data_IF_715509909019
#
_entry.id   IF_715509909019
#
_cell.length_a   1.000
_cell.length_b   1.000
_cell.length_c   1.000
_cell.angle_alpha   90.00
_cell.angle_beta   90.00
_cell.angle_gamma   90.00
#
_symmetry.space_group_name_H-M   'P 1'
#
loop_
_entity.id
_entity.type
_entity.pdbx_description
1 polymer ?
#
# COMPACT_ATOMS: atom_id res chain seq x y z
N UNK A 1 25.35 -29.69 -18.08
CA UNK A 1 24.18 -28.92 -17.29
C UNK A 1 24.93 -27.59 -16.86
N UNK A 2 24.58 -26.57 -17.67
CA UNK A 2 24.79 -25.20 -17.59
C UNK A 2 24.04 -24.40 -16.35
N UNK A 3 24.59 -24.31 -15.24
CA UNK A 3 24.09 -23.35 -14.10
C UNK A 3 23.24 -22.09 -14.46
N UNK A 4 22.11 -22.13 -14.57
CA UNK A 4 22.23 -20.78 -14.59
C UNK A 4 22.42 -19.89 -13.53
N UNK A 5 23.84 -18.92 -13.71
CA UNK A 5 24.06 -18.03 -12.90
C UNK A 5 22.67 -17.09 -12.64
N UNK A 6 21.83 -17.22 -11.65
CA UNK A 6 21.11 -16.30 -11.79
C UNK A 6 21.62 -14.97 -11.54
N UNK A 7 21.33 -14.35 -12.25
CA UNK A 7 22.00 -12.46 -12.13
C UNK A 7 21.42 -11.95 -11.01
N UNK A 8 21.76 -11.60 -10.10
CA UNK A 8 21.39 -11.12 -8.74
C UNK A 8 20.98 -9.45 -9.41
N UNK A 9 19.98 -9.06 -10.01
CA UNK A 9 18.96 -7.90 -9.88
C UNK A 9 19.68 -6.61 -8.91
N UNK A 10 19.93 -5.81 -9.14
CA UNK A 10 20.74 -4.70 -7.97
C UNK A 10 19.59 -4.46 -7.48
N UNK A 11 19.01 -4.40 -5.91
CA UNK A 11 17.98 -3.84 -5.49
C UNK A 11 18.81 -2.87 -4.33
N UNK A 12 18.38 -1.57 -4.77
CA UNK A 12 18.86 -0.48 -4.16
C UNK A 12 18.23 0.38 -3.30
N UNK A 13 17.61 0.24 -1.65
CA UNK A 13 17.18 1.29 -1.08
C UNK A 13 17.43 2.56 -1.07
N UNK A 14 16.36 3.31 -0.92
CA UNK A 14 16.53 4.98 -0.61
C UNK A 14 15.17 5.29 0.05
N UNK A 15 15.84 6.25 0.71
CA UNK A 15 14.68 7.26 1.65
C UNK A 15 14.61 8.68 1.10
N UNK A 16 13.46 8.96 0.42
CA UNK A 16 13.30 10.40 -0.04
C UNK A 16 12.29 11.25 0.69
N UNK A 17 12.77 12.68 1.45
CA UNK A 17 11.95 13.62 2.09
C UNK A 17 10.88 14.19 0.71
N UNK A 18 9.65 13.78 0.81
CA UNK A 18 8.77 14.55 0.20
C UNK A 18 7.94 15.13 0.94
N UNK A 19 7.24 16.13 1.02
CA UNK A 19 6.21 17.02 1.48
C UNK A 19 6.12 17.09 3.07
N UNK A 20 7.20 16.67 3.96
CA UNK A 20 7.47 16.02 5.41
C UNK A 20 7.61 14.65 5.70
N UNK A 21 7.26 14.09 4.89
CA UNK A 21 7.22 12.04 5.01
C UNK A 21 8.50 11.63 4.67
N UNK A 22 9.28 10.54 5.11
CA UNK A 22 9.95 10.06 4.43
C UNK A 22 9.37 8.84 3.85
N UNK A 23 9.89 9.05 2.36
CA UNK A 23 9.16 7.62 1.34
C UNK A 23 10.36 7.15 1.04
N UNK A 24 10.32 5.53 1.22
CA UNK A 24 11.57 4.56 1.12
C UNK A 24 11.02 4.37 -0.41
N UNK A 25 11.83 4.22 -1.27
CA UNK A 25 11.65 3.62 -2.38
C UNK A 25 12.56 2.11 -2.42
N UNK A 26 12.15 1.42 -3.08
CA UNK A 26 13.27 0.41 -4.07
C UNK A 26 13.14 0.17 -5.07
N UNK A 27 14.49 0.16 -5.40
CA UNK A 27 15.00 0.31 -7.18
C UNK A 27 15.48 -0.70 -7.69
N UNK A 28 14.60 -1.22 -8.59
CA UNK A 28 15.36 -2.92 -8.88
C UNK A 28 16.05 -2.57 -10.30
N UNK A 29 17.54 -2.95 -10.83
CA UNK A 29 18.25 -3.54 -11.97
C UNK A 29 18.79 -2.23 -12.16
N UNK A 30 19.85 -2.11 -13.28
CA UNK A 30 20.20 -1.17 -13.59
C UNK A 30 20.37 0.18 -13.34
N UNK A 31 19.97 1.07 -12.34
CA UNK A 31 19.72 2.10 -11.97
C UNK A 31 20.44 3.15 -12.69
N UNK A 32 20.43 3.95 -13.17
CA UNK A 32 21.18 5.64 -12.81
C UNK A 32 20.36 6.06 -12.43
N UNK A 33 20.99 7.78 -11.88
CA UNK A 33 20.28 8.21 -10.74
C UNK A 33 19.07 9.32 -12.30
N UNK A 34 17.61 8.96 -11.81
CA UNK A 34 16.17 9.47 -12.67
C UNK A 34 17.04 11.39 -12.70
N UNK A 35 17.51 11.66 -11.83
CA UNK A 35 18.18 13.23 -11.63
C UNK A 35 18.87 13.39 -12.61
N UNK A 36 19.88 12.65 -13.03
CA UNK A 36 20.86 12.67 -14.15
C UNK A 36 20.79 12.67 -15.46
N UNK A 37 20.61 13.95 -15.99
CA UNK A 37 19.89 14.06 -17.25
C UNK A 37 20.56 13.37 -18.42
N UNK A 38 21.68 13.49 -18.01
CA UNK A 38 23.09 12.83 -19.16
C UNK A 38 23.16 11.52 -19.08
N UNK A 39 22.17 10.36 -18.30
CA UNK A 39 22.51 9.05 -18.73
C UNK A 39 21.95 8.76 -19.47
N UNK A 40 22.04 7.69 -20.27
CA UNK A 40 21.83 7.11 -21.31
C UNK A 40 21.34 5.65 -21.36
N UNK A 41 20.74 5.87 -20.23
CA UNK A 41 19.52 4.52 -19.13
C UNK A 41 18.81 4.30 -18.67
N UNK A 42 17.70 5.44 -18.84
CA UNK A 42 16.73 6.14 -18.07
C UNK A 42 15.22 4.52 -17.81
N UNK A 43 15.04 4.31 -16.75
CA UNK A 43 14.27 3.50 -17.12
C UNK A 43 12.99 3.87 -17.10
N UNK A 44 11.94 3.34 -18.24
CA UNK A 44 10.88 2.97 -19.51
C UNK A 44 9.80 2.82 -18.78
N UNK A 45 10.05 2.04 -17.27
CA UNK A 45 8.86 1.67 -16.03
C UNK A 45 9.34 1.69 -15.06
N UNK A 46 8.63 2.35 -14.51
CA UNK A 46 8.59 2.58 -12.64
C UNK A 46 7.30 1.64 -12.12
N UNK A 47 7.36 0.80 -11.33
CA UNK A 47 6.64 -0.14 -10.36
C UNK A 47 6.72 0.85 -8.76
N UNK A 48 5.53 1.45 -8.39
CA UNK A 48 4.93 2.37 -7.69
C UNK A 48 4.10 1.61 -6.61
N UNK A 49 5.05 1.06 -5.77
CA UNK A 49 4.02 0.65 -4.20
C UNK A 49 4.22 1.32 -3.31
N UNK A 50 2.49 1.32 -2.74
CA UNK A 50 2.04 2.52 -2.06
C UNK A 50 1.78 2.26 -0.61
N UNK A 51 2.64 1.90 0.53
CA UNK A 51 2.53 1.94 1.94
C UNK A 51 2.16 3.36 2.27
N UNK A 52 1.36 2.86 3.75
CA UNK A 52 1.77 4.41 4.66
C UNK A 52 2.59 4.39 5.39
N UNK A 53 3.14 5.73 6.00
CA UNK A 53 4.34 5.94 6.44
C UNK A 53 4.82 7.06 7.13
N UNK A 54 5.88 7.25 8.04
CA UNK A 54 6.65 7.97 9.11
C UNK A 54 7.59 9.32 8.68
N UNK A 55 8.05 10.20 9.22
CA UNK A 55 8.87 11.69 9.52
C UNK A 55 10.01 12.10 9.49
N UNK A 56 10.49 12.44 8.57
CA UNK A 56 11.61 13.49 9.10
C UNK A 56 11.58 14.77 9.01
N UNK A 57 11.82 15.78 9.69
CA UNK A 57 11.76 17.32 8.95
C UNK A 57 12.59 17.98 7.82
N UNK A 58 11.13 18.44 7.03
CA UNK A 58 11.97 19.79 6.09
C UNK A 58 11.87 19.45 5.23
N UNK A 59 10.50 20.06 4.72
CA UNK A 59 9.84 20.23 2.93
C UNK A 59 8.64 21.08 3.25
N UNK A 60 8.12 21.85 2.17
CA UNK A 60 6.31 22.56 2.13
C UNK A 60 5.53 21.39 2.84
N UNK A 61 5.09 21.89 3.71
CA UNK A 61 4.18 21.05 4.61
C UNK A 61 2.88 20.92 4.13
N UNK A 62 2.75 19.51 3.43
CA UNK A 62 1.45 18.88 3.64
C UNK A 62 0.29 18.78 4.69
N UNK A 63 -0.87 19.90 4.45
CA UNK A 63 -1.55 19.65 5.68
C UNK A 63 -1.78 17.92 6.07
N UNK A 64 -1.87 18.29 7.48
CA UNK A 64 -2.66 16.64 7.46
C UNK A 64 -1.81 15.41 7.08
N UNK A 65 -0.50 15.42 7.55
CA UNK A 65 0.23 14.56 6.20
C UNK A 65 -0.19 13.09 6.92
N UNK A 66 -0.57 12.85 8.06
CA UNK A 66 -0.68 11.48 8.53
C UNK A 66 -1.96 11.09 8.30
N UNK A 67 -2.81 11.83 8.01
CA UNK A 67 -4.65 11.78 7.43
C UNK A 67 -4.19 10.92 6.35
N UNK A 68 -5.32 10.38 5.04
CA UNK A 68 -5.78 9.55 4.23
C UNK A 68 -5.44 10.68 2.96
N UNK A 69 -6.01 12.00 3.32
CA UNK A 69 -5.80 12.98 2.07
C UNK A 69 -4.41 13.55 2.10
N UNK A 70 -3.79 14.33 3.27
CA UNK A 70 -2.55 14.28 3.62
C UNK A 70 -1.03 12.66 2.86
N UNK A 71 -1.87 11.74 2.62
CA UNK A 71 -1.14 10.05 2.18
C UNK A 71 -1.60 10.81 0.85
N UNK A 72 -2.71 11.10 -0.22
CA UNK A 72 -2.91 10.45 -1.15
C UNK A 72 -1.94 12.22 -2.17
N UNK A 73 -2.44 13.41 -0.95
CA UNK A 73 -1.48 14.24 -2.24
C UNK A 73 -0.10 14.15 -1.81
N UNK A 74 0.45 13.22 -0.20
CA UNK A 74 1.70 13.11 -0.44
C UNK A 74 2.50 12.19 -1.71
N UNK A 75 1.80 11.21 -2.25
CA UNK A 75 1.71 10.60 -3.38
C UNK A 75 2.11 11.16 -4.20
N UNK A 76 0.61 11.91 -4.88
CA UNK A 76 0.70 12.61 -6.10
C UNK A 76 2.05 13.76 -6.46
N UNK A 77 2.04 14.33 -5.31
CA UNK A 77 3.49 15.47 -5.08
C UNK A 77 4.60 14.62 -5.01
N UNK A 78 4.95 13.47 -4.75
CA UNK A 78 6.07 12.52 -5.14
C UNK A 78 6.17 12.23 -6.46
N UNK A 79 5.27 11.85 -7.03
CA UNK A 79 4.97 11.16 -8.31
C UNK A 79 5.56 12.16 -9.23
N UNK A 80 4.81 13.57 -9.37
CA UNK A 80 5.21 14.76 -10.15
C UNK A 80 6.71 15.36 -10.14
N UNK A 81 7.07 15.70 -8.85
CA UNK A 81 8.40 16.12 -8.49
C UNK A 81 8.98 14.92 -8.93
N UNK A 82 9.04 13.78 -8.96
CA UNK A 82 10.29 12.74 -9.08
C UNK A 82 10.37 11.74 -10.20
N UNK A 83 9.28 11.20 -10.93
CA UNK A 83 8.71 10.60 -12.00
C UNK A 83 8.92 11.38 -13.38
N UNK A 84 9.77 10.79 -14.21
CA UNK A 84 9.82 11.72 -15.81
C UNK A 84 8.44 11.66 -16.26
N UNK A 85 7.88 12.64 -16.83
CA UNK A 85 6.97 12.49 -17.61
C UNK A 85 6.52 10.99 -18.97
N UNK A 86 8.06 10.67 -19.17
CA UNK A 86 8.21 9.74 -20.34
C UNK A 86 8.62 8.25 -19.38
N UNK A 87 8.17 7.86 -18.64
CA UNK A 87 8.49 7.25 -17.39
C UNK A 87 6.55 6.53 -17.33
N UNK A 88 6.36 5.46 -17.98
CA UNK A 88 5.35 4.57 -17.74
C UNK A 88 5.39 4.16 -16.40
N UNK A 89 3.96 4.13 -15.93
CA UNK A 89 4.14 4.05 -14.29
C UNK A 89 2.92 2.60 -14.31
N UNK A 90 2.82 1.70 -13.33
CA UNK A 90 2.06 0.77 -12.92
C UNK A 90 1.93 0.79 -11.27
N UNK A 91 0.71 1.36 -10.91
CA UNK A 91 0.47 0.93 -9.93
C UNK A 91 0.03 0.11 -8.64
N UNK A 92 0.17 -0.46 -7.79
CA UNK A 92 0.18 -1.86 -7.27
C UNK A 92 -0.03 -0.72 -5.53
N UNK A 93 -1.53 -0.94 -5.14
CA UNK A 93 -2.48 -0.69 -4.10
C UNK A 93 -2.74 -1.84 -3.39
N UNK A 94 -2.32 -1.81 -2.11
CA UNK A 94 -2.98 -3.17 -1.49
C UNK A 94 -3.73 -2.48 0.12
N UNK A 95 -4.73 -2.81 -0.08
CA UNK A 95 -5.89 -2.34 1.32
C UNK A 95 -6.24 -1.10 0.84
N UNK A 96 -5.87 -0.27 1.49
CA UNK A 96 -6.35 1.31 1.14
C UNK A 96 -5.44 1.84 0.36
N UNK A 97 -4.21 1.36 -0.16
CA UNK A 97 -2.91 1.80 -1.34
C UNK A 97 -4.00 1.84 -2.50
N UNK A 98 -5.07 0.84 -2.19
CA UNK A 98 -5.68 0.54 -3.70
C UNK A 98 -7.06 1.67 -3.60
N UNK A 99 -7.43 2.10 -3.07
CA UNK A 99 -7.78 3.88 -2.66
C UNK A 99 -7.38 4.53 -2.78
N UNK A 100 -5.99 4.88 -2.52
CA UNK A 100 -5.19 6.05 -2.90
C UNK A 100 -4.65 5.69 -4.66
N UNK A 101 -4.29 5.01 -4.72
CA UNK A 101 -4.46 4.41 -6.71
C UNK A 101 -5.40 4.96 -6.92
N UNK A 102 -6.70 4.65 -6.78
CA UNK A 102 -7.98 5.56 -7.86
C UNK A 102 -7.57 7.03 -7.34
N UNK A 103 -7.18 7.65 -6.38
CA UNK A 103 -6.98 8.54 -6.12
C UNK A 103 -6.18 9.88 -6.83
N UNK A 104 -5.01 9.14 -6.94
CA UNK A 104 -4.20 9.28 -7.59
C UNK A 104 -4.23 9.29 -8.99
N UNK A 105 -4.93 8.37 -9.57
CA UNK A 105 -5.78 8.29 -10.92
C UNK A 105 -6.72 9.76 -11.06
N UNK A 106 -7.55 9.79 -10.66
CA UNK A 106 -8.28 11.00 -10.35
C UNK A 106 -7.48 12.41 -10.23
N UNK A 107 -6.63 12.29 -9.55
CA UNK A 107 -5.85 13.75 -9.20
C UNK A 107 -5.18 13.96 -9.95
N UNK A 108 -4.11 13.18 -10.86
CA UNK A 108 -2.97 13.05 -11.51
C UNK A 108 -3.26 13.14 -13.08
N UNK A 109 -4.69 13.02 -13.33
CA UNK A 109 -4.62 12.37 -15.03
C UNK A 109 -3.42 12.39 -15.64
N UNK A 110 -2.56 13.68 -15.97
CA UNK A 110 -1.12 13.81 -16.41
C UNK A 110 -0.41 12.39 -16.08
N UNK A 111 -0.35 11.94 -15.32
CA UNK A 111 0.43 10.67 -14.63
C UNK A 111 0.27 9.47 -16.15
N UNK A 112 1.55 9.20 -16.46
CA UNK A 112 1.41 8.21 -17.61
C UNK A 112 0.94 6.74 -16.52
N UNK A 113 0.22 6.67 -16.27
CA UNK A 113 -0.37 4.83 -15.62
C UNK A 113 -1.19 4.43 -16.89
N UNK A 114 -0.08 3.30 -16.64
CA UNK A 114 -0.64 1.95 -17.84
C UNK A 114 -1.02 0.80 -17.32
N UNK A 115 -1.10 0.75 -15.82
CA UNK A 115 -2.12 -0.50 -15.31
C UNK A 115 -1.81 -0.38 -13.55
N UNK A 116 -3.25 -0.47 -12.80
CA UNK A 116 -3.03 -0.61 -11.66
C UNK A 116 -3.71 -1.65 -10.91
N UNK A 117 -3.15 -2.39 -9.94
CA UNK A 117 -3.44 -3.52 -9.57
C UNK A 117 -3.85 -3.40 -8.29
N UNK A 118 -5.16 -3.64 -7.74
CA UNK A 118 -5.65 -3.08 -7.00
C UNK A 118 -6.11 -4.24 -5.72
N UNK A 119 -5.30 -4.98 -4.57
CA UNK A 119 -4.95 -5.90 -4.33
C UNK A 119 -5.77 -5.83 -2.73
N UNK A 120 -6.80 -7.02 -2.44
CA UNK A 120 -7.84 -6.47 -1.61
C UNK A 120 -8.29 -5.19 -1.40
N UNK A 121 -9.13 -4.86 -1.68
CA UNK A 121 -9.35 -2.95 -2.18
C UNK A 121 -10.13 -2.83 -1.20
N UNK A 122 -9.80 -1.78 -0.73
CA UNK A 122 -10.69 -1.25 0.64
C UNK A 122 -11.10 0.28 0.00
N UNK A 123 -12.00 0.31 -0.85
CA UNK A 123 -12.16 1.18 -1.57
C UNK A 123 -13.69 1.84 -1.43
N UNK A 124 -14.22 1.11 -0.63
CA UNK A 124 -15.98 1.55 -0.12
C UNK A 124 -16.25 0.88 1.36
N UNK A 125 -17.33 1.33 1.87
CA UNK A 125 -17.99 1.17 3.21
C UNK A 125 -16.90 0.33 4.02
N UNK A 126 -15.88 1.36 4.32
CA UNK A 126 -14.49 0.18 4.94
C UNK A 126 -15.16 -0.24 6.77
N UNK A 127 -16.31 1.35 6.74
CA UNK A 127 -16.43 1.05 8.52
C UNK A 127 -17.94 -0.29 8.65
N UNK A 128 -18.05 -0.50 7.39
CA UNK A 128 -19.09 -1.69 7.44
C UNK A 128 -19.21 -3.10 7.34
N UNK A 129 -17.98 -3.61 7.28
CA UNK A 129 -17.01 -4.31 7.24
C UNK A 129 -17.32 -5.24 7.93
N UNK A 130 -17.03 -6.67 8.00
CA UNK A 130 -16.80 -7.60 9.61
C UNK A 130 -15.91 -6.49 10.40
N UNK A 131 -14.51 -6.74 9.90
CA UNK A 131 -13.42 -6.16 10.75
C UNK A 131 -13.61 -5.13 11.10
N UNK A 132 -13.92 -3.73 10.21
CA UNK A 132 -14.47 -2.59 10.35
C UNK A 132 -15.60 -2.19 11.58
N UNK A 133 -16.56 -2.78 11.47
CA UNK A 133 -17.43 -2.86 12.84
C UNK A 133 -16.95 -2.93 14.16
N UNK A 134 -15.81 -3.77 13.66
CA UNK A 134 -14.98 -4.05 15.38
C UNK A 134 -13.82 -2.66 15.55
N UNK A 135 -13.26 -2.74 14.53
CA UNK A 135 -12.08 -1.41 14.74
C UNK A 135 -13.06 0.15 14.36
N UNK A 136 -13.76 0.04 14.15
CA UNK A 136 -14.22 1.58 14.23
C UNK A 136 -14.18 1.84 15.78
N UNK A 137 -14.99 1.33 16.69
CA UNK A 137 -15.48 2.11 17.58
C UNK A 137 -13.97 2.24 18.18
N UNK A 138 -12.83 1.27 18.56
CA UNK A 138 -11.75 1.29 19.08
C UNK A 138 -10.56 2.28 18.13
N UNK A 139 -10.71 2.74 16.96
CA UNK A 139 -10.09 3.77 16.23
C UNK A 139 -10.49 4.91 16.05
N UNK A 140 -12.25 4.92 16.22
CA UNK A 140 -12.97 6.41 16.07
C UNK A 140 -13.08 6.73 17.43
N UNK A 141 -13.55 6.54 18.64
CA UNK A 141 -13.94 6.49 19.48
C UNK A 141 -13.17 6.31 21.12
N UNK A 142 -12.17 5.54 21.23
CA UNK A 142 -11.61 5.46 21.76
C UNK A 142 -9.91 5.19 21.63
N UNK A 143 -9.79 6.71 20.38
CA UNK A 143 -8.49 6.17 20.29
C UNK A 143 -7.56 7.17 20.96
N UNK A 144 -8.15 7.59 21.63
CA UNK A 144 -7.69 8.68 22.89
C UNK A 144 -6.86 7.88 23.97
N UNK A 145 -8.38 6.52 24.14
CA UNK A 145 -7.84 5.81 25.47
C UNK A 145 -7.05 4.66 24.94
N UNK A 146 -6.50 4.32 23.85
CA UNK A 146 -6.05 3.54 22.80
C UNK A 146 -4.15 3.63 23.00
N UNK A 147 -4.05 5.88 22.48
CA UNK A 147 -2.82 6.67 23.29
C UNK A 147 -2.42 6.40 24.32
N UNK A 148 -3.41 6.69 25.45
CA UNK A 148 -2.82 6.26 27.05
C UNK A 148 -2.35 5.49 27.36
N UNK A 149 -3.27 3.88 26.67
CA UNK A 149 -2.72 2.60 27.36
C UNK A 149 -1.45 2.30 26.45
N UNK A 150 -1.33 2.83 25.06
CA UNK A 150 0.18 2.31 24.60
C UNK A 150 0.96 3.50 25.30
N UNK A 151 0.55 4.27 25.58
CA UNK A 151 1.94 5.42 26.21
C UNK A 151 2.31 4.33 27.89
N UNK A 152 1.37 4.58 28.33
CA UNK A 152 1.36 3.75 29.81
C UNK A 152 1.98 2.76 29.69
N UNK A 153 1.54 1.56 29.14
CA UNK A 153 2.05 -0.04 29.25
C UNK A 153 3.46 0.06 28.01
N UNK A 154 3.35 0.62 26.83
CA UNK A 154 4.67 0.36 26.85
C UNK A 154 5.94 1.32 26.88
N UNK A 155 5.63 2.56 27.38
CA UNK A 155 6.62 3.51 27.83
C UNK A 155 7.63 2.74 28.72
N UNK A 156 7.13 2.52 29.81
CA UNK A 156 7.91 1.72 31.24
C UNK A 156 8.34 0.70 30.88
N UNK A 157 7.75 -0.03 29.73
CA UNK A 157 8.18 -1.51 29.43
C UNK A 157 9.60 -1.77 28.95
N UNK A 158 10.57 -2.25 29.73
CA UNK A 158 12.01 -2.59 29.12
C UNK A 158 11.80 -3.52 27.86
N UNK A 159 13.03 -3.28 27.31
CA UNK A 159 13.12 -3.39 25.77
C UNK A 159 12.88 -4.99 25.85
N UNK A 160 13.34 -6.09 26.74
CA UNK A 160 13.52 -7.51 26.96
C UNK A 160 12.39 -7.69 26.03
N UNK A 161 11.01 -7.38 27.27
CA UNK A 161 9.71 -7.48 27.63
C UNK A 161 9.25 -7.32 25.97
N UNK A 162 9.51 -6.18 25.71
CA UNK A 162 8.89 -5.85 24.46
C UNK A 162 9.30 -6.73 23.19
N UNK A 163 10.32 -6.87 23.07
CA UNK A 163 11.00 -7.77 22.38
C UNK A 163 10.45 -9.19 22.13
N UNK A 164 10.18 -9.71 23.89
CA UNK A 164 9.52 -11.15 24.03
C UNK A 164 7.77 -11.07 23.27
N UNK A 165 7.09 -10.22 23.57
CA UNK A 165 6.24 -9.64 22.69
C UNK A 165 6.05 -9.94 21.82
N UNK A 166 6.79 -9.00 20.88
CA UNK A 166 7.00 -8.72 19.26
C UNK A 166 6.68 -10.29 18.83
N UNK A 167 8.16 -10.51 19.57
CA UNK A 167 8.47 -12.20 19.16
C UNK A 167 7.52 -13.31 18.95
N UNK A 168 6.85 -13.12 20.28
CA UNK A 168 5.41 -14.45 20.19
C UNK A 168 4.11 -13.73 19.68
N UNK A 169 3.94 -12.58 19.26
CA UNK A 169 2.55 -11.92 19.03
C UNK A 169 3.28 -12.41 16.79
N UNK A 170 4.36 -12.10 16.92
CA UNK A 170 5.02 -12.78 15.38
C UNK A 170 5.36 -13.93 15.08
N UNK A 171 5.51 -14.92 16.25
CA UNK A 171 5.20 -16.53 15.96
C UNK A 171 4.12 -17.01 15.76
N UNK A 172 2.94 -16.28 16.37
CA UNK A 172 1.69 -16.58 16.49
C UNK A 172 0.94 -16.02 15.26
N UNK A 173 1.95 -15.11 14.25
CA UNK A 173 0.95 -14.35 12.85
C UNK A 173 1.47 -15.39 11.98
N UNK A 174 2.54 -16.38 11.74
CA UNK A 174 2.89 -17.26 10.87
C UNK A 174 3.96 -16.49 10.43
N UNK A 175 4.89 -15.25 10.53
CA UNK A 175 4.99 -14.09 9.89
C UNK A 175 6.39 -15.19 10.16
N UNK A 176 6.98 -14.92 8.42
CA UNK A 176 7.87 -15.40 7.63
C UNK A 176 9.22 -14.81 8.02
N UNK A 177 9.12 -13.14 7.21
CA UNK A 177 9.81 -12.12 7.10
C UNK A 177 10.75 -11.67 8.13
N UNK A 178 11.37 -10.72 7.87
CA UNK A 178 12.75 -10.19 8.48
C UNK A 178 12.33 -8.36 8.29
N UNK A 179 11.22 -8.33 8.97
CA UNK A 179 10.65 -6.63 8.97
C UNK A 179 11.01 -6.33 10.14
N UNK A 180 11.89 -5.02 10.44
CA UNK A 180 12.20 -4.67 11.30
C UNK A 180 11.17 -4.49 12.32
N UNK A 181 10.29 -5.18 13.21
CA UNK A 181 9.31 -4.76 13.84
C UNK A 181 8.96 -3.52 14.88
N UNK A 182 10.67 -3.40 15.35
CA UNK A 182 11.31 -2.21 16.45
C UNK A 182 10.69 -1.05 15.85
N UNK A 183 10.58 -0.66 14.96
CA UNK A 183 9.43 0.47 14.92
C UNK A 183 8.50 0.43 14.38
N UNK A 184 7.84 -0.72 14.62
CA UNK A 184 5.87 -0.70 14.77
C UNK A 184 5.44 -0.87 15.54
N UNK A 185 6.11 -0.74 17.21
CA UNK A 185 5.37 -1.32 18.42
C UNK A 185 6.10 0.32 18.97
N UNK A 186 6.47 1.21 18.14
CA UNK A 186 6.78 2.40 18.81
C UNK A 186 5.44 3.11 18.79
N UNK A 187 4.89 3.93 19.97
CA UNK A 187 3.86 4.75 20.43
C UNK A 187 3.42 5.47 19.28
N UNK A 188 4.70 6.55 18.14
CA UNK A 188 3.94 7.49 17.69
C UNK A 188 3.28 6.70 16.09
N UNK A 189 4.44 5.59 16.13
CA UNK A 189 3.70 4.57 14.54
C UNK A 189 2.00 4.01 14.98
N UNK A 190 2.14 3.64 16.07
CA UNK A 190 1.28 3.04 16.46
C UNK A 190 0.08 4.29 16.64
N UNK A 191 0.03 5.53 17.00
CA UNK A 191 -0.98 6.62 17.11
C UNK A 191 -1.10 7.19 15.68
N UNK A 192 -0.49 7.16 14.78
CA UNK A 192 -0.29 7.56 13.58
C UNK A 192 -0.76 6.45 12.62
N UNK A 193 -0.61 5.41 12.55
CA UNK A 193 -1.58 3.80 12.17
C UNK A 193 -2.94 4.24 12.73
N UNK A 194 -3.28 4.02 13.89
CA UNK A 194 -5.15 4.47 14.22
C UNK A 194 -5.50 5.93 14.15
N UNK A 195 -4.61 6.85 13.83
CA UNK A 195 -5.50 8.30 13.27
C UNK A 195 -5.62 7.83 11.67
N UNK A 196 -4.67 7.19 11.02
CA UNK A 196 -5.33 7.31 9.99
C UNK A 196 -6.11 5.88 9.37
N UNK A 197 -5.97 5.04 10.47
CA UNK A 197 -7.00 4.14 10.25
C UNK A 197 -8.51 4.79 10.53
N UNK A 198 -8.68 5.62 11.38
CA UNK A 198 -9.90 6.76 12.35
C UNK A 198 -10.50 6.94 10.66
N UNK A 199 -9.42 8.46 9.70
CA UNK A 199 -10.17 8.66 8.81
C UNK A 199 -10.71 8.04 7.67
N UNK A 200 -9.87 6.33 7.67
CA UNK A 200 -10.19 5.36 6.26
C UNK A 200 -11.70 5.23 7.20
N UNK A 201 -12.01 4.85 7.75
CA UNK A 201 -13.05 4.59 8.40
C UNK A 201 -14.52 5.33 8.10
N UNK A 202 -14.13 6.48 8.39
CA UNK A 202 -14.86 8.08 8.33
C UNK A 202 -14.91 8.14 6.47
N UNK A 203 -14.27 8.22 5.99
CA UNK A 203 -14.03 8.69 4.47
C UNK A 203 -14.35 7.82 3.89
N UNK A 204 -14.05 6.64 3.47
CA UNK A 204 -14.06 5.51 2.56
C UNK A 204 -15.22 4.53 2.71
N UNK A 205 -16.31 5.58 2.35
CA UNK A 205 -17.76 5.01 2.56
C UNK A 205 -18.75 4.52 1.24
N UNK A 206 -17.78 5.72 0.04
CA UNK A 206 -18.49 5.33 -1.10
C UNK A 206 -17.75 4.69 -2.50
N UNK A 207 -18.01 3.97 -2.85
CA UNK A 207 -16.51 3.68 -4.17
C UNK A 207 -16.98 4.60 -5.19
N UNK A 208 -16.29 4.95 -6.20
CA UNK A 208 -16.04 5.92 -6.80
C UNK A 208 -15.77 5.21 -8.30
N UNK A 209 -17.29 5.50 -8.82
CA UNK A 209 -17.44 4.56 -9.53
C UNK A 209 -17.21 5.30 -11.24
N UNK A 210 -17.38 6.51 -11.13
CA UNK A 210 -17.02 7.23 -12.38
C UNK A 210 -15.19 7.05 -12.92
N UNK A 211 -14.21 7.05 -11.79
CA UNK A 211 -13.20 6.94 -11.85
C UNK A 211 -12.81 5.16 -12.65
N UNK A 212 -13.36 4.15 -11.80
CA UNK A 212 -13.53 2.82 -12.27
C UNK A 212 -13.55 2.49 -13.16
N UNK A 213 -15.31 3.37 -14.04
CA UNK A 213 -15.16 3.21 -15.36
C UNK A 213 -14.17 3.98 -16.30
N UNK A 214 -14.17 5.38 -15.97
CA UNK A 214 -13.03 5.99 -16.95
C UNK A 214 -11.88 4.83 -17.09
N UNK A 215 -11.07 4.27 -16.14
CA UNK A 215 -10.11 3.46 -16.30
C UNK A 215 -10.09 1.83 -16.14
N UNK A 216 -11.62 1.86 -16.37
CA UNK A 216 -11.50 -0.20 -16.24
C UNK A 216 -10.56 -0.55 -17.13
N UNK A 217 -10.10 -0.59 -18.45
CA UNK A 217 -9.23 -0.99 -19.06
C UNK A 217 -7.90 -1.10 -18.56
N UNK A 218 -7.72 -0.37 -17.27
CA UNK A 218 -6.09 -0.87 -16.72
C UNK A 218 -6.46 -0.90 -15.45
N UNK A 219 -7.57 -1.65 -14.79
CA UNK A 219 -7.23 -1.74 -13.58
C UNK A 219 -7.62 -3.02 -13.32
N UNK A 220 -6.67 -4.43 -12.66
CA UNK A 220 -6.98 -5.34 -12.29
C UNK A 220 -7.79 -5.14 -10.32
N UNK A 221 -8.75 -5.38 -10.00
CA UNK A 221 -9.33 -5.90 -8.43
C UNK A 221 -8.88 -7.25 -7.92
N UNK A 222 -8.34 -7.52 -7.19
CA UNK A 222 -7.83 -8.76 -6.61
C UNK A 222 -8.50 -9.11 -5.09
N UNK A 223 -9.78 -9.84 -4.69
CA UNK A 223 -10.23 -9.62 -3.74
C UNK A 223 -10.01 -11.11 -3.27
N UNK A 224 -10.22 -11.24 -1.74
CA UNK A 224 -9.75 -12.46 -1.07
C UNK A 224 -11.32 -13.24 -0.39
N UNK A 225 -11.41 -14.39 -0.88
CA UNK A 225 -12.67 -14.83 -0.21
C UNK A 225 -12.61 -15.05 1.30
N UNK A 226 -11.68 -14.58 2.33
CA UNK A 226 -11.59 -14.97 2.96
C UNK A 226 -11.55 -13.92 4.15
N UNK A 227 -11.39 -12.06 3.54
CA UNK A 227 -11.28 -11.25 3.61
C UNK A 227 -12.38 -10.46 4.16
N UNK A 228 -11.87 -9.99 5.55
CA UNK A 228 -12.97 -9.59 6.59
C UNK A 228 -12.65 -7.81 6.49
N UNK A 229 -12.42 -7.60 5.58
CA UNK A 229 -11.99 -5.75 5.46
C UNK A 229 -12.95 -5.85 3.86
N UNK A 230 -12.52 -6.92 3.24
CA UNK A 230 -13.26 -6.35 1.45
C UNK A 230 -14.37 -7.89 1.07
N UNK A 231 -15.22 -8.25 1.88
CA UNK A 231 -16.42 -9.44 1.44
C UNK A 231 -16.65 -9.58 0.25
N UNK A 232 -16.54 -10.77 -0.05
CA UNK A 232 -16.87 -11.77 -1.15
C UNK A 232 -18.45 -10.78 -1.87
N UNK A 233 -19.29 -10.11 -0.56
CA UNK A 233 -20.12 -9.07 -1.16
C UNK A 233 -19.44 -8.12 -2.42
N UNK A 234 -18.53 -7.51 -1.91
CA UNK A 234 -17.98 -6.36 -2.69
C UNK A 234 -17.83 -6.66 -3.81
N UNK A 235 -16.96 -8.03 -3.96
CA UNK A 235 -16.49 -8.69 -5.05
C UNK A 235 -17.59 -8.63 -6.17
N UNK A 236 -18.52 -9.82 -5.70
CA UNK A 236 -20.02 -9.91 -6.30
C UNK A 236 -20.81 -8.83 -7.16
N UNK A 237 -20.38 -7.21 -6.23
CA UNK A 237 -21.14 -6.00 -6.65
C UNK A 237 -20.10 -5.47 -7.67
N UNK A 238 -19.26 -5.67 -7.64
CA UNK A 238 -18.24 -5.17 -8.60
C UNK A 238 -18.54 -6.05 -10.00
N UNK A 239 -18.29 -7.37 -9.61
CA UNK A 239 -18.57 -8.29 -11.09
C UNK A 239 -20.04 -7.83 -11.64
N UNK A 240 -21.27 -7.31 -10.75
CA UNK A 240 -22.40 -6.96 -11.34
C UNK A 240 -22.45 -5.90 -12.40
N UNK A 241 -21.57 -5.05 -11.50
CA UNK A 241 -21.75 -3.06 -11.89
C UNK A 241 -20.50 -2.73 -13.32
N UNK A 242 -19.94 -3.62 -12.85
CA UNK A 242 -18.63 -3.67 -14.12
C UNK A 242 -18.07 -5.47 -14.83
N UNK A 243 -19.08 -5.68 -15.48
CA UNK A 243 -19.01 -6.83 -15.88
C UNK A 243 -17.96 -7.18 -16.91
N UNK A 244 -17.23 -6.20 -17.64
CA UNK A 244 -15.90 -6.77 -18.42
C UNK A 244 -14.97 -5.83 -17.92
N UNK A 245 -14.84 -5.28 -16.21
CA UNK A 245 -13.95 -5.23 -15.69
C UNK A 245 -12.71 -6.89 -15.15
N UNK A 246 -11.73 -6.75 -14.99
CA UNK A 246 -10.35 -7.57 -14.25
C UNK A 246 -10.95 -7.63 -13.12
N UNK A 247 -11.86 -8.30 -12.90
CA UNK A 247 -12.12 -8.38 -11.54
C UNK A 247 -12.58 -10.18 -10.89
N UNK A 248 -11.04 -10.42 -10.09
CA UNK A 248 -10.87 -11.23 -9.58
C UNK A 248 -10.49 -11.59 -8.17
N UNK A 249 -11.01 -12.90 -7.81
CA UNK A 249 -11.22 -14.05 -6.65
C UNK A 249 -10.51 -14.45 -6.14
N UNK A 250 -9.55 -14.67 -4.95
CA UNK A 250 -8.63 -15.59 -4.84
C UNK A 250 -9.51 -16.81 -3.84
N UNK A 251 -9.29 -17.64 -4.32
CA UNK A 251 -9.75 -19.00 -3.50
C UNK A 251 -8.83 -19.63 -2.43
N UNK A 252 -7.53 -19.19 -2.31
CA UNK A 252 -6.19 -19.85 -1.60
C UNK A 252 -6.53 -19.64 -0.50
N UNK A 253 -7.42 -18.91 0.50
CA UNK A 253 -7.60 -18.63 1.26
C UNK A 253 -6.66 -17.29 1.77
N UNK A 254 -5.92 -17.00 0.86
CA UNK A 254 -4.42 -15.81 1.78
C UNK A 254 -5.58 -14.37 2.08
N UNK A 255 -4.77 -14.38 3.16
CA UNK A 255 -5.62 -13.26 4.69
C UNK A 255 -5.34 -11.34 3.95
N UNK A 256 -5.91 -10.93 4.60
CA UNK A 256 -5.74 -9.62 3.70
C UNK A 256 -4.39 -8.73 3.94
N UNK A 257 -3.56 -9.34 5.02
CA UNK A 257 -2.26 -8.81 5.32
C UNK A 257 -1.39 -9.81 5.21
N UNK A 258 -1.63 -10.32 3.57
CA UNK A 258 -0.98 -11.33 2.93
C UNK A 258 0.68 -10.62 2.79
N UNK A 259 0.93 -9.34 3.14
CA UNK A 259 2.31 -8.84 3.66
C UNK A 259 2.82 -9.61 4.46
N UNK A 260 2.33 -10.41 5.41
CA UNK A 260 3.01 -11.25 6.85
C UNK A 260 3.30 -12.80 6.44
N UNK A 261 2.64 -13.08 5.39
CA UNK A 261 2.67 -14.65 5.16
C UNK A 261 2.47 -15.23 3.60
N UNK A 262 1.83 -14.27 3.04
CA UNK A 262 2.11 -14.52 1.57
C UNK A 262 2.43 -13.48 0.66
N UNK A 263 3.13 -12.95 0.42
CA UNK A 263 4.21 -11.57 0.38
C UNK A 263 4.21 -12.57 -1.26
N UNK A 264 5.27 -14.14 -1.26
CA UNK A 264 5.81 -14.13 -2.26
C UNK A 264 4.43 -14.31 -3.32
N UNK A 265 4.21 -15.43 -2.84
CA UNK A 265 2.69 -15.96 -3.67
C UNK A 265 2.14 -14.62 -4.22
N UNK A 266 1.91 -13.77 -3.57
CA UNK A 266 0.99 -12.49 -4.09
C UNK A 266 1.83 -12.23 -5.44
N UNK A 267 3.05 -11.64 -4.88
CA UNK A 267 3.96 -11.04 -5.93
C UNK A 267 4.18 -12.10 -7.06
N UNK A 268 4.28 -12.92 -6.89
CA UNK A 268 4.18 -14.53 -8.28
C UNK A 268 2.98 -13.93 -8.97
N UNK A 269 1.95 -14.18 -8.17
CA UNK A 269 0.57 -13.84 -9.37
C UNK A 269 0.42 -12.52 -9.64
N UNK A 270 1.25 -11.45 -9.18
CA UNK A 270 1.20 -9.83 -10.11
C UNK A 270 1.96 -10.17 -11.01
N UNK A 271 3.09 -11.02 -10.54
CA UNK A 271 4.24 -11.00 -11.78
C UNK A 271 3.63 -11.67 -12.84
N UNK A 272 3.20 -12.47 -12.82
CA UNK A 272 2.11 -13.62 -13.85
C UNK A 272 1.69 -13.10 -14.88
N UNK A 273 0.88 -11.92 -14.10
CA UNK A 273 -0.31 -10.93 -14.77
C UNK A 273 0.16 -9.89 -15.14
N UNK A 274 1.33 -9.47 -15.35
CA UNK A 274 2.32 -8.10 -15.76
C UNK A 274 2.62 -8.85 -17.03
N UNK A 275 3.20 -10.00 -16.67
CA UNK A 275 3.98 -10.60 -18.27
C UNK A 275 2.81 -10.90 -19.48
N UNK A 276 1.48 -10.93 -18.80
CA UNK A 276 0.41 -11.79 -20.35
C UNK A 276 -0.12 -10.21 -20.26
N UNK A 277 -0.39 -9.33 -19.01
CA UNK A 277 -1.40 -7.98 -19.69
C UNK A 277 -0.71 -6.81 -20.58
N UNK A 278 0.36 -6.93 -20.03
CA UNK A 278 1.42 -5.54 -20.06
C UNK A 278 2.40 -5.45 -21.64
N UNK A 279 2.10 -4.40 -22.23
CA UNK A 279 3.21 -4.89 -23.59
C UNK A 279 4.77 -5.02 -23.24
N UNK A 280 5.32 -5.88 -23.74
CA UNK A 280 6.77 -6.23 -23.81
C UNK A 280 7.30 -4.77 -23.80
N UNK A 281 8.22 -4.26 -23.06
CA UNK A 281 8.55 -2.79 -23.35
C UNK A 281 9.92 -2.88 -23.09
#
# INVERSE_FOLDING_TARGET
MASEVQEEIPVHEEFFLCGGVETQILKCGPWTNLFDTQSVTRPKLLIFIIPGKSRKPNAQEIEDIYGLNGQIEHKIAFLRAHVPKDVKIILIGHSIGSYISLRVMKHAPELPVIHTFLLFPTIERMAETPNGRIATPLLCWFRYALYATSYLVLKPCPEIIRSFITRKALERLSFTGEIPLKNLLQPFCLANAAYLGSQEMIQVRKRDDEIIKEHLPKLTFYYGKTDGWCPVKYYEDMKKDFPEGDIRLCEKGISHAFVLGFSQEVAAIVADWMNHKLPKI
#
